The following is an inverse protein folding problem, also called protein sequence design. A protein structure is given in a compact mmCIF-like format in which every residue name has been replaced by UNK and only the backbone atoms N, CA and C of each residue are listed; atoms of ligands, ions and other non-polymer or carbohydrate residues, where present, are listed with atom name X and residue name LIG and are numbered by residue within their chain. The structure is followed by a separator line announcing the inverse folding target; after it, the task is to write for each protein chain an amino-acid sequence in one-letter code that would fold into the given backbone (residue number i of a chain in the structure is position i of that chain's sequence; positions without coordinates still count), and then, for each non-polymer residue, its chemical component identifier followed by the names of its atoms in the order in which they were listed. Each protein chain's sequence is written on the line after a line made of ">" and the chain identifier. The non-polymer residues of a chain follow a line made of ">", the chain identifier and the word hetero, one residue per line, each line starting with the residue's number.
data_IF_609737996257
#
_entry.id   IF_609737996257
#
_cell.length_a   1.000
_cell.length_b   1.000
_cell.length_c   1.000
_cell.angle_alpha   90.00
_cell.angle_beta   90.00
_cell.angle_gamma   90.00
#
_symmetry.space_group_name_H-M   'P 1'
#
loop_
_entity.id
_entity.type
_entity.pdbx_description
1 polymer ?
#
# COMPACT_ATOMS: atom_id res chain seq x y z
N UNK A 1 -20.60 36.73 -48.46
CA UNK A 1 -19.90 35.79 -49.68
C UNK A 1 -19.89 34.72 -48.96
N UNK A 2 -19.63 33.82 -49.20
CA UNK A 2 -19.68 32.39 -48.72
C UNK A 2 -17.86 32.28 -48.86
N UNK A 3 -17.28 32.28 -48.10
CA UNK A 3 -15.43 31.90 -48.31
C UNK A 3 -15.11 30.73 -47.31
N UNK A 4 -15.99 29.33 -47.83
CA UNK A 4 -15.26 28.09 -46.81
C UNK A 4 -14.17 27.73 -47.64
N UNK A 5 -12.81 27.85 -46.73
CA UNK A 5 -11.44 27.12 -46.83
C UNK A 5 -11.36 25.53 -46.23
N UNK A 6 -11.43 24.60 -46.66
CA UNK A 6 -10.30 23.76 -46.11
C UNK A 6 -9.31 23.79 -46.60
N UNK A 7 -8.61 23.27 -45.51
CA UNK A 7 -8.25 21.76 -44.78
C UNK A 7 -6.95 20.68 -45.29
N UNK A 8 -6.58 20.32 -44.51
CA UNK A 8 -5.50 19.44 -44.29
C UNK A 8 -5.02 19.19 -43.01
N UNK A 9 -5.53 17.65 -42.89
CA UNK A 9 -4.73 17.02 -41.91
C UNK A 9 -3.22 16.88 -42.37
N UNK A 10 -2.59 16.31 -41.02
CA UNK A 10 -1.06 16.06 -41.54
C UNK A 10 -1.11 15.13 -40.12
N UNK A 11 -1.27 13.93 -40.68
CA UNK A 11 -1.46 12.55 -39.95
C UNK A 11 0.34 12.08 -40.16
N UNK A 12 0.80 12.45 -38.90
CA UNK A 12 2.53 11.81 -38.87
C UNK A 12 2.01 10.02 -38.19
N UNK A 13 2.02 9.16 -39.08
CA UNK A 13 2.64 7.70 -38.48
C UNK A 13 4.23 7.74 -38.25
N UNK A 14 5.05 7.74 -36.80
CA UNK A 14 6.13 6.98 -36.81
C UNK A 14 6.13 5.83 -36.39
N UNK A 15 7.20 5.04 -36.84
CA UNK A 15 6.74 3.21 -36.91
C UNK A 15 7.59 2.40 -35.52
N UNK A 16 6.83 1.57 -34.93
CA UNK A 16 7.46 0.71 -34.32
C UNK A 16 8.50 0.12 -34.93
N UNK A 17 9.89 0.35 -34.15
CA UNK A 17 11.21 -0.74 -34.44
C UNK A 17 11.22 -1.70 -33.27
N UNK A 18 10.56 -2.86 -33.71
CA UNK A 18 10.78 -4.51 -33.24
C UNK A 18 12.25 -4.83 -33.84
N UNK A 19 13.44 -5.14 -32.53
CA UNK A 19 14.46 -5.89 -32.63
C UNK A 19 14.56 -6.67 -31.72
N UNK A 20 14.13 -8.43 -32.54
CA UNK A 20 14.36 -9.68 -31.85
C UNK A 20 15.97 -9.74 -32.14
N UNK A 21 16.70 -10.21 -31.17
CA UNK A 21 17.95 -11.25 -30.87
C UNK A 21 17.43 -12.36 -29.94
N UNK A 22 17.71 -13.76 -30.67
CA UNK A 22 17.20 -14.62 -29.93
C UNK A 22 18.83 -16.03 -30.38
N UNK A 23 18.84 -16.29 -28.64
CA UNK A 23 20.38 -17.36 -29.08
C UNK A 23 21.04 -17.21 -28.44
N UNK A 24 21.21 -17.99 -27.25
CA UNK A 24 21.54 -19.24 -26.36
C UNK A 24 22.46 -19.94 -25.83
N UNK A 25 22.29 -20.44 -25.00
CA UNK A 25 23.09 -21.18 -23.98
C UNK A 25 24.64 -20.66 -23.74
N UNK A 26 24.99 -21.28 -22.21
CA UNK A 26 25.01 -22.52 -21.79
C UNK A 26 24.84 -22.35 -20.35
N UNK A 27 24.50 -23.94 -19.87
CA UNK A 27 24.75 -24.00 -18.29
C UNK A 27 26.03 -25.07 -18.30
N UNK A 28 27.05 -24.27 -17.38
CA UNK A 28 28.21 -25.31 -17.13
C UNK A 28 28.31 -25.07 -15.74
N UNK A 29 28.15 -26.89 -14.91
CA UNK A 29 28.96 -26.43 -13.32
C UNK A 29 30.06 -26.73 -13.13
N UNK A 30 30.56 -25.47 -12.78
CA UNK A 30 32.04 -26.35 -11.67
C UNK A 30 31.80 -27.37 -10.78
N UNK A 31 32.12 -28.55 -10.69
CA UNK A 31 32.40 -29.13 -9.59
C UNK A 31 34.03 -29.74 -9.56
N UNK A 32 34.72 -29.18 -8.35
CA UNK A 32 36.21 -30.06 -7.78
C UNK A 32 36.27 -29.43 -6.51
N UNK A 33 35.71 -30.40 -5.71
CA UNK A 33 37.02 -30.64 -4.67
C UNK A 33 36.79 -32.27 -3.95
N UNK A 34 38.38 -33.24 -4.31
CA UNK A 34 38.34 -34.25 -3.97
C UNK A 34 39.73 -34.88 -3.73
N UNK A 35 39.90 -35.97 -3.58
CA UNK A 35 39.65 -37.29 -2.54
C UNK A 35 41.09 -36.57 -1.51
N UNK A 36 39.95 -37.22 -0.22
CA UNK A 36 40.22 -38.38 0.72
C UNK A 36 41.19 -38.92 1.25
N UNK A 37 41.70 -40.04 1.61
CA UNK A 37 40.97 -40.79 2.20
C UNK A 37 41.30 -41.84 4.07
N UNK A 38 40.67 -41.94 4.15
CA UNK A 38 40.54 -43.63 5.19
C UNK A 38 40.52 -43.75 6.96
N UNK A 39 40.56 -44.85 7.55
CA UNK A 39 40.90 -45.02 8.71
C UNK A 39 42.16 -46.00 8.89
N UNK A 40 41.94 -46.93 10.06
CA UNK A 40 41.55 -47.33 10.94
C UNK A 40 41.86 -47.74 12.47
N UNK A 41 41.17 -48.69 13.25
CA UNK A 41 41.10 -49.28 14.40
C UNK A 41 41.03 -48.87 15.85
N UNK A 42 39.99 -49.23 16.58
CA UNK A 42 39.61 -49.99 18.03
C UNK A 42 41.00 -50.27 18.77
N UNK A 43 40.31 -50.15 20.05
CA UNK A 43 40.96 -51.11 20.95
C UNK A 43 39.90 -50.71 22.48
N UNK A 44 39.37 -51.93 22.87
CA UNK A 44 38.30 -52.41 24.19
C UNK A 44 38.91 -51.65 25.29
N UNK A 45 37.73 -51.44 26.28
CA UNK A 45 38.00 -52.51 27.40
C UNK A 45 36.54 -53.05 27.90
N UNK A 46 36.68 -53.89 28.81
CA UNK A 46 35.49 -54.59 29.76
C UNK A 46 35.45 -53.96 31.16
N UNK A 47 34.24 -54.12 32.03
CA UNK A 47 33.89 -54.18 33.16
C UNK A 47 32.53 -54.63 33.23
N UNK A 48 31.82 -55.57 34.06
CA UNK A 48 30.61 -56.05 33.85
C UNK A 48 30.63 -55.25 35.86
N UNK A 49 29.66 -55.06 36.19
CA UNK A 49 28.76 -54.72 37.64
C UNK A 49 27.44 -55.13 37.42
N UNK A 50 26.78 -55.16 38.68
CA UNK A 50 24.96 -55.69 38.86
C UNK A 50 24.68 -55.02 40.54
N UNK A 51 23.97 -54.40 39.85
CA UNK A 51 22.50 -54.60 40.97
C UNK A 51 21.54 -53.63 40.99
N UNK A 52 20.32 -54.56 40.99
CA UNK A 52 19.35 -54.48 41.63
C UNK A 52 18.48 -52.60 41.79
N UNK A 53 16.72 -53.27 40.74
CA UNK A 53 15.82 -52.78 40.80
C UNK A 53 15.36 -51.48 41.67
N UNK A 54 14.95 -50.51 41.08
CA UNK A 54 13.76 -49.93 41.58
C UNK A 54 12.57 -49.47 40.53
N UNK A 55 11.44 -49.57 41.06
CA UNK A 55 10.30 -49.15 40.45
C UNK A 55 9.84 -47.98 39.88
N UNK A 56 9.22 -47.48 38.53
CA UNK A 56 8.22 -46.42 38.57
C UNK A 56 8.24 -46.05 37.61
N UNK A 57 6.39 -45.94 36.97
CA UNK A 57 5.33 -45.20 35.72
C UNK A 57 5.83 -43.97 35.60
N UNK A 58 6.35 -43.06 34.42
CA UNK A 58 5.99 -41.93 34.15
C UNK A 58 5.25 -41.78 33.22
N UNK A 59 4.66 -41.92 32.44
CA UNK A 59 3.31 -41.34 31.06
C UNK A 59 4.01 -39.54 31.12
N UNK A 60 4.50 -39.48 29.89
CA UNK A 60 5.03 -37.73 29.69
C UNK A 60 3.57 -37.26 29.86
N UNK A 61 3.36 -35.95 30.43
CA UNK A 61 2.25 -35.30 30.68
C UNK A 61 2.30 -34.56 29.01
N UNK A 62 1.59 -34.33 28.64
CA UNK A 62 0.72 -33.60 27.77
C UNK A 62 0.83 -32.84 28.10
N UNK A 63 1.80 -31.33 27.95
CA UNK A 63 1.57 -30.04 28.33
C UNK A 63 0.07 -29.26 27.96
N UNK A 64 -1.05 -29.62 28.31
CA UNK A 64 -2.22 -28.21 27.24
C UNK A 64 -1.45 -26.92 27.69
N UNK A 65 -1.75 -26.02 26.23
CA UNK A 65 -1.53 -24.40 26.19
C UNK A 65 -2.25 -23.87 26.67
N UNK A 66 -2.47 -22.78 27.97
CA UNK A 66 -2.95 -22.10 28.93
C UNK A 66 -4.14 -21.52 28.03
N UNK A 67 -5.23 -21.72 28.48
CA UNK A 67 -6.83 -20.53 27.77
C UNK A 67 -6.63 -18.81 27.30
N UNK A 68 -6.63 -18.40 26.37
CA UNK A 68 -6.92 -17.03 26.18
C UNK A 68 -7.34 -16.12 27.47
N UNK A 69 -6.53 -15.44 28.20
CA UNK A 69 -7.11 -14.39 29.27
C UNK A 69 -8.72 -13.65 28.37
N UNK A 70 -9.93 -13.77 29.58
CA UNK A 70 -11.05 -12.76 28.74
C UNK A 70 -10.65 -11.42 28.95
N UNK A 71 -11.18 -10.86 27.80
CA UNK A 71 -11.21 -9.12 27.35
C UNK A 71 -11.23 -8.24 28.98
N UNK A 72 -11.08 -7.07 28.97
CA UNK A 72 -11.21 -6.22 29.64
C UNK A 72 -12.09 -5.31 30.06
N UNK A 73 -13.03 -4.98 30.91
CA UNK A 73 -14.36 -4.20 30.61
C UNK A 73 -14.31 -2.98 30.31
N UNK A 74 -15.12 -2.47 29.21
CA UNK A 74 -15.57 -1.17 29.05
C UNK A 74 -15.43 0.00 29.44
N UNK A 75 -15.14 0.95 30.05
CA UNK A 75 -15.63 2.16 30.60
C UNK A 75 -17.00 2.57 30.39
N UNK A 76 -17.67 2.82 31.15
CA UNK A 76 -19.31 3.61 30.76
C UNK A 76 -19.13 4.49 29.85
N UNK A 77 -19.85 4.82 28.93
CA UNK A 77 -20.46 6.33 28.28
C UNK A 77 -20.87 7.03 29.18
N UNK A 78 -20.29 8.31 28.78
CA UNK A 78 -21.08 9.94 29.11
C UNK A 78 -22.12 9.99 28.39
N UNK A 79 -23.51 10.36 29.42
CA UNK A 79 -25.02 10.33 28.56
C UNK A 79 -24.76 11.89 28.58
N UNK A 80 -25.37 12.10 26.96
CA UNK A 80 -25.56 13.70 26.68
C UNK A 80 -26.78 14.25 28.07
N UNK A 81 -27.04 15.60 28.23
CA UNK A 81 -27.72 16.71 28.68
C UNK A 81 -28.23 17.62 27.85
N UNK A 82 -29.31 17.05 27.16
CA UNK A 82 -30.23 18.40 26.16
C UNK A 82 -30.87 19.16 27.01
N UNK A 83 -30.54 20.94 26.89
CA UNK A 83 -31.45 21.88 27.28
C UNK A 83 -32.14 22.52 26.45
N UNK A 84 -33.83 22.76 26.32
CA UNK A 84 -34.83 23.13 25.13
C UNK A 84 -34.78 24.70 26.14
N UNK A 85 -34.32 25.82 25.30
CA UNK A 85 -35.31 27.11 25.35
C UNK A 85 -35.25 27.57 24.33
N UNK A 86 -36.74 27.59 23.30
CA UNK A 86 -37.16 28.25 22.29
C UNK A 86 -37.84 29.45 22.55
N UNK A 87 -37.73 31.35 21.88
CA UNK A 87 -37.88 32.40 22.32
C UNK A 87 -38.30 32.96 21.55
N UNK A 88 -38.52 33.26 19.98
CA UNK A 88 -39.70 34.09 19.20
C UNK A 88 -38.77 35.30 18.70
N UNK A 89 -39.57 36.35 18.02
CA UNK A 89 -39.49 37.33 17.09
C UNK A 89 -38.50 37.80 16.71
N UNK A 90 -38.53 38.40 15.14
CA UNK A 90 -39.82 38.72 14.10
C UNK A 90 -39.52 39.23 13.08
N UNK A 91 -39.89 39.15 12.15
CA UNK A 91 -39.84 39.18 10.73
C UNK A 91 -39.78 40.85 10.99
N UNK A 92 -39.46 41.51 9.59
CA UNK A 92 -39.67 42.25 8.72
C UNK A 92 -39.57 41.83 6.86
N UNK A 93 -40.24 42.33 5.95
CA UNK A 93 -40.03 42.22 4.75
C UNK A 93 -38.90 43.10 3.66
N UNK A 94 -39.16 42.71 2.81
CA UNK A 94 -38.31 43.55 1.25
C UNK A 94 -37.02 43.88 1.18
N UNK A 95 -36.37 43.31 0.18
CA UNK A 95 -36.85 43.09 -1.31
C UNK A 95 -36.58 42.55 -2.35
N UNK A 96 -36.84 42.60 -3.82
CA UNK A 96 -36.47 42.10 -4.81
C UNK A 96 -35.32 42.58 -5.53
N UNK A 97 -34.34 41.58 -5.63
CA UNK A 97 -33.47 42.08 -6.54
C UNK A 97 -32.49 41.35 -7.71
N UNK A 98 -33.77 41.18 -8.67
CA UNK A 98 -33.14 40.51 -10.32
C UNK A 98 -31.96 40.91 -10.89
N UNK A 99 -31.00 40.55 -10.88
CA UNK A 99 -29.90 40.73 -11.93
C UNK A 99 -28.95 39.25 -11.68
N UNK A 100 -28.86 38.69 -12.71
CA UNK A 100 -27.57 37.56 -13.00
C UNK A 100 -27.85 36.42 -13.52
N UNK A 101 -28.51 35.87 -14.59
CA UNK A 101 -27.93 34.66 -14.48
C UNK A 101 -26.95 35.08 -15.66
N UNK A 102 -25.74 33.94 -15.27
CA UNK A 102 -24.62 34.12 -16.18
C UNK A 102 -23.87 33.24 -15.31
N UNK A 103 -22.70 31.97 -15.65
CA UNK A 103 -23.16 31.42 -17.05
C UNK A 103 -22.60 30.16 -16.47
N UNK A 104 -22.52 28.95 -17.81
CA UNK A 104 -22.43 27.49 -17.32
C UNK A 104 -20.30 27.84 -16.73
N UNK A 105 -20.51 27.63 -15.30
CA UNK A 105 -19.50 26.81 -14.85
C UNK A 105 -19.17 25.40 -15.65
N UNK A 106 -18.07 25.00 -16.73
CA UNK A 106 -17.38 24.18 -17.09
C UNK A 106 -16.77 23.69 -16.38
N UNK A 107 -17.36 22.46 -15.08
CA UNK A 107 -16.52 22.26 -14.28
C UNK A 107 -16.02 20.69 -14.72
N UNK A 108 -14.80 21.09 -15.46
CA UNK A 108 -13.13 20.69 -15.81
C UNK A 108 -12.90 20.25 -14.33
N UNK A 109 -12.93 19.33 -13.66
CA UNK A 109 -12.83 19.54 -12.09
C UNK A 109 -10.81 19.11 -12.15
N UNK A 110 -11.17 20.51 -11.36
CA UNK A 110 -9.69 21.06 -10.99
C UNK A 110 -9.12 19.68 -9.84
N UNK A 111 -7.57 19.07 -10.28
CA UNK A 111 -7.23 18.33 -9.27
C UNK A 111 -6.53 18.77 -8.06
N UNK A 112 -6.87 18.22 -6.71
CA UNK A 112 -6.41 18.59 -5.48
C UNK A 112 -5.53 20.08 -5.68
N UNK A 113 -5.01 20.36 -4.83
CA UNK A 113 -3.40 21.23 -4.33
C UNK A 113 -3.01 20.59 -3.49
N UNK A 114 -1.23 20.84 -3.70
CA UNK A 114 -0.25 19.90 -3.00
C UNK A 114 -0.75 20.41 -1.82
N UNK A 115 -1.15 19.49 -0.16
CA UNK A 115 -0.73 19.46 0.71
C UNK A 115 0.27 19.84 1.39
N UNK A 116 0.93 20.23 2.29
CA UNK A 116 1.98 20.53 3.15
C UNK A 116 2.53 19.30 4.02
N UNK A 117 3.81 19.32 3.87
CA UNK A 117 4.42 18.48 5.29
C UNK A 117 3.81 18.41 6.89
N UNK A 118 3.40 17.18 7.08
CA UNK A 118 3.10 16.62 8.28
C UNK A 118 1.70 16.65 8.15
N UNK A 119 0.60 16.94 7.28
CA UNK A 119 -0.52 17.13 6.67
C UNK A 119 -1.38 15.86 6.40
N UNK A 120 -2.54 15.77 7.50
CA UNK A 120 -3.12 14.31 7.60
C UNK A 120 -4.14 14.67 6.40
N UNK A 121 -3.89 13.53 5.04
CA UNK A 121 -5.30 13.28 4.18
C UNK A 121 -6.19 12.07 4.22
N UNK A 122 -7.43 12.00 4.44
CA UNK A 122 -8.16 11.37 4.20
C UNK A 122 -9.65 11.23 3.65
N UNK A 123 -9.72 9.95 3.11
CA UNK A 123 -10.82 10.07 2.41
C UNK A 123 -11.45 8.58 3.01
N UNK A 124 -13.26 8.64 3.49
CA UNK A 124 -13.66 6.98 3.38
C UNK A 124 -13.91 6.51 2.30
N UNK A 125 -13.84 5.05 2.31
CA UNK A 125 -14.41 4.37 1.09
C UNK A 125 -15.42 4.12 0.87
N UNK A 126 -15.96 3.81 -0.30
CA UNK A 126 -17.86 3.39 -0.82
C UNK A 126 -18.18 2.29 0.22
N UNK A 127 -19.23 1.94 0.20
CA UNK A 127 -19.46 1.16 1.27
C UNK A 127 -19.93 0.04 0.31
N UNK A 128 -19.55 -1.30 0.59
CA UNK A 128 -19.10 -2.46 0.00
C UNK A 128 -18.34 -2.57 -0.70
N UNK A 129 -17.33 -1.56 -0.80
CA UNK A 129 -15.81 -2.04 -1.65
C UNK A 129 -15.10 -3.29 -1.30
N UNK A 130 -14.52 -3.69 -2.69
CA UNK A 130 -13.49 -4.77 -2.59
C UNK A 130 -12.68 -4.74 -3.86
N UNK A 131 -10.94 -4.08 -3.32
CA UNK A 131 -10.71 -3.91 -4.35
C UNK A 131 -9.27 -4.57 -3.94
N UNK A 132 -8.21 -4.87 -5.45
CA UNK A 132 -7.04 -5.04 -4.70
C UNK A 132 -5.86 -4.10 -5.40
N UNK A 133 -4.75 -4.33 -4.83
CA UNK A 133 -4.04 -3.41 -5.33
C UNK A 133 -2.94 -4.10 -6.42
N UNK A 134 -2.85 -4.40 -7.63
CA UNK A 134 -2.14 -5.46 -8.29
C UNK A 134 -1.20 -4.77 -8.70
N UNK A 135 -0.62 -3.69 -8.80
CA UNK A 135 0.31 -3.05 -9.27
C UNK A 135 0.53 -1.66 -8.72
N UNK A 136 1.95 -1.61 -8.91
CA UNK A 136 2.79 0.31 -8.44
C UNK A 136 3.21 0.46 -9.55
N UNK A 137 2.90 1.76 -10.16
CA UNK A 137 3.48 2.40 -11.46
C UNK A 137 4.15 3.78 -10.91
N UNK A 138 5.26 4.25 -11.03
CA UNK A 138 6.03 5.35 -10.96
C UNK A 138 6.20 6.05 -12.27
N UNK A 139 6.49 7.74 -11.99
CA UNK A 139 6.66 8.24 -13.36
C UNK A 139 6.83 10.10 -12.65
N UNK A 140 8.13 10.57 -13.46
CA UNK A 140 8.26 11.99 -13.35
C UNK A 140 7.42 12.69 -14.12
N UNK A 141 6.81 13.60 -13.43
CA UNK A 141 6.02 14.62 -14.36
C UNK A 141 6.89 15.95 -14.36
N UNK A 142 6.03 17.32 -14.90
CA UNK A 142 6.30 18.63 -14.68
C UNK A 142 6.45 19.03 -12.87
N UNK A 143 7.46 18.94 -12.45
CA UNK A 143 7.56 19.65 -10.83
C UNK A 143 7.02 18.69 -9.65
N UNK A 144 6.87 17.53 -10.48
CA UNK A 144 6.10 16.14 -9.21
C UNK A 144 6.87 14.94 -9.90
N UNK A 145 7.02 13.89 -8.89
CA UNK A 145 6.91 12.26 -8.80
C UNK A 145 5.08 11.82 -8.68
N UNK A 146 5.07 11.16 -9.48
CA UNK A 146 3.70 10.14 -9.33
C UNK A 146 3.79 8.65 -8.57
N UNK A 147 3.35 8.53 -7.98
CA UNK A 147 3.25 7.32 -7.53
C UNK A 147 1.90 6.67 -7.81
N UNK A 148 1.42 5.92 -8.75
CA UNK A 148 -0.25 5.15 -9.01
C UNK A 148 -0.14 3.66 -8.54
N UNK A 149 -1.27 3.43 -7.53
CA UNK A 149 -1.48 2.00 -6.92
C UNK A 149 -2.80 1.99 -8.35
N UNK A 150 -2.59 0.64 -9.23
CA UNK A 150 -3.32 0.23 -9.99
C UNK A 150 -4.37 -0.98 -9.39
N UNK A 151 -5.63 -0.37 -8.98
CA UNK A 151 -6.80 -1.61 -8.65
C UNK A 151 -7.53 -1.65 -9.70
N UNK A 152 -7.87 -3.32 -9.28
CA UNK A 152 -9.27 -4.07 -9.78
C UNK A 152 -10.15 -3.87 -8.71
N UNK A 153 -11.53 -4.61 -8.57
CA UNK A 153 -12.12 -5.22 -8.06
C UNK A 153 -13.68 -4.19 -8.49
N UNK A 154 -14.37 -4.20 -7.28
CA UNK A 154 -15.27 -2.66 -7.50
C UNK A 154 -15.84 -1.87 -5.85
N UNK A 155 -15.97 -0.95 -6.20
CA UNK A 155 -16.22 0.51 -5.12
C UNK A 155 -15.34 1.46 -5.49
N UNK A 156 -15.38 2.50 -4.49
CA UNK A 156 -13.98 3.34 -4.64
C UNK A 156 -13.39 3.60 -3.65
N UNK A 157 -12.47 3.56 -3.58
CA UNK A 157 -11.41 3.31 -2.77
C UNK A 157 -11.25 4.21 -2.00
N UNK A 158 -10.66 4.05 -0.62
CA UNK A 158 -10.66 4.91 0.73
C UNK A 158 -8.79 5.01 0.60
N UNK A 159 -8.58 6.07 1.47
CA UNK A 159 -7.29 6.11 2.37
C UNK A 159 -7.13 7.13 3.43
N UNK A 160 -5.73 6.94 4.29
CA UNK A 160 -5.20 7.55 5.03
C UNK A 160 -3.79 8.04 4.48
N UNK A 161 -3.30 8.81 4.44
CA UNK A 161 -1.89 9.75 3.36
C UNK A 161 -1.37 9.83 4.91
N UNK A 162 -0.49 10.16 5.78
CA UNK A 162 0.55 10.88 6.52
C UNK A 162 2.02 10.29 6.23
N UNK A 163 2.77 10.96 6.94
CA UNK A 163 4.56 10.50 6.85
C UNK A 163 4.60 10.54 8.58
N UNK A 164 5.32 9.22 8.52
CA UNK A 164 6.17 8.38 10.05
C UNK A 164 7.25 8.23 9.83
N UNK A 165 7.43 8.24 11.08
CA UNK A 165 9.17 9.00 11.40
C UNK A 165 9.66 7.20 11.60
N UNK A 166 8.60 6.09 12.63
CA UNK A 166 8.80 4.65 12.86
C UNK A 166 7.77 3.56 11.53
N UNK A 167 7.93 3.81 10.71
CA UNK A 167 7.06 2.91 9.82
C UNK A 167 7.21 1.48 9.82
N UNK A 168 6.33 0.85 10.14
CA UNK A 168 6.20 -1.04 10.18
C UNK A 168 4.79 -1.33 9.42
N UNK A 169 5.67 -2.57 9.13
CA UNK A 169 4.32 -3.42 8.23
C UNK A 169 3.42 -4.06 9.57
N UNK A 170 2.13 -3.85 8.85
CA UNK A 170 0.36 -4.04 9.81
C UNK A 170 0.63 -5.28 9.72
N UNK A 171 -0.18 -6.02 11.04
CA UNK A 171 0.24 -7.20 11.16
C UNK A 171 1.07 -7.68 11.76
N UNK A 172 2.39 -7.47 12.03
CA UNK A 172 3.76 -8.36 12.35
C UNK A 172 4.31 -7.18 13.13
N UNK A 173 4.41 -5.86 12.91
CA UNK A 173 5.04 -4.55 13.45
C UNK A 173 6.67 -4.59 12.82
N UNK A 174 7.28 -5.62 12.01
CA UNK A 174 8.42 -5.52 11.56
C UNK A 174 8.47 -4.44 10.79
N UNK A 175 9.69 -3.48 11.31
CA UNK A 175 9.87 -2.19 10.74
C UNK A 175 10.04 -2.17 9.23
N UNK A 176 10.01 -1.12 8.65
CA UNK A 176 9.88 -0.81 7.27
C UNK A 176 11.41 -0.06 7.13
N UNK A 177 12.46 -0.30 6.31
CA UNK A 177 13.85 0.03 6.04
C UNK A 177 13.66 0.39 4.88
N UNK A 178 13.79 1.62 4.11
CA UNK A 178 13.72 2.40 2.67
C UNK A 178 14.66 3.16 2.55
N UNK A 179 15.15 3.96 1.69
CA UNK A 179 16.16 4.27 1.18
C UNK A 179 15.71 6.56 1.16
N UNK A 180 16.35 6.95 1.85
CA UNK A 180 15.75 8.13 2.25
C UNK A 180 15.44 8.24 4.25
N UNK A 181 15.51 9.72 4.39
CA UNK A 181 15.38 9.84 6.00
C UNK A 181 13.37 10.21 5.79
N UNK A 182 12.81 10.32 5.10
CA UNK A 182 11.22 10.52 5.10
C UNK A 182 10.11 9.23 4.62
N UNK A 183 9.43 8.95 5.28
CA UNK A 183 8.31 7.84 4.49
C UNK A 183 6.92 8.02 4.66
N UNK A 184 6.97 8.49 3.68
CA UNK A 184 5.00 8.45 3.67
C UNK A 184 4.50 7.49 3.19
N UNK A 185 3.74 7.11 4.16
CA UNK A 185 2.76 6.41 4.46
C UNK A 185 1.24 6.35 3.91
N UNK A 186 0.91 5.57 2.87
CA UNK A 186 -0.24 5.27 2.27
C UNK A 186 -1.23 4.02 2.62
N UNK A 187 -2.15 4.03 3.46
CA UNK A 187 -3.53 3.27 3.89
C UNK A 187 -4.36 3.40 2.61
N UNK A 188 -4.76 2.58 1.74
CA UNK A 188 -5.39 2.40 1.06
C UNK A 188 -6.44 1.39 1.79
N UNK A 189 -7.75 2.17 1.47
CA UNK A 189 -8.73 1.09 2.44
C UNK A 189 -9.97 0.68 1.71
N UNK A 190 -10.56 -0.41 1.91
CA UNK A 190 -11.61 -1.16 1.50
C UNK A 190 -10.67 -2.01 0.62
N UNK A 191 -9.86 -2.73 1.13
CA UNK A 191 -9.82 -3.84 0.42
C UNK A 191 -10.10 -4.89 0.39
N UNK A 192 -10.19 -6.05 -0.38
CA UNK A 192 -10.09 -7.72 -0.60
C UNK A 192 -9.30 -8.20 0.09
N UNK A 193 -9.67 -9.77 0.57
CA UNK A 193 -8.96 -10.86 0.56
C UNK A 193 -8.19 -10.73 -0.90
N UNK A 194 -7.01 -10.66 -1.30
CA UNK A 194 -6.51 -11.14 -2.88
C UNK A 194 -6.41 -13.34 -2.38
N UNK A 195 -6.85 -14.08 -3.62
CA UNK A 195 -7.08 -15.42 -3.42
C UNK A 195 -5.52 -16.08 -4.40
N UNK A 196 -5.51 -17.19 -4.44
CA UNK A 196 -4.93 -18.27 -5.22
C UNK A 196 -4.31 -16.79 -6.48
N UNK A 197 -3.30 -17.18 -8.09
CA UNK A 197 -3.48 -16.47 -8.92
C UNK A 197 -3.94 -14.93 -9.01
N UNK A 198 -4.08 -14.16 -7.61
CA UNK A 198 -3.98 -13.00 -7.89
C UNK A 198 -2.82 -12.07 -7.45
N UNK A 199 -2.05 -11.13 -8.57
CA UNK A 199 -1.17 -10.17 -8.17
C UNK A 199 -0.82 -10.29 -7.08
N UNK A 200 -1.56 -9.26 -6.20
CA UNK A 200 -1.31 -9.17 -4.88
C UNK A 200 -1.18 -10.26 -3.99
N UNK A 201 -1.49 -11.50 -4.21
CA UNK A 201 -1.29 -12.86 -3.65
C UNK A 201 0.24 -13.49 -3.56
N UNK A 202 0.25 -13.58 -4.80
CA UNK A 202 1.60 -14.44 -5.13
C UNK A 202 3.00 -13.59 -5.47
N UNK A 203 3.00 -12.21 -5.41
CA UNK A 203 3.99 -11.23 -5.29
C UNK A 203 4.55 -11.04 -3.81
N UNK A 204 3.17 -11.50 -2.94
CA UNK A 204 3.08 -10.91 -1.47
C UNK A 204 3.70 -9.61 -1.58
N UNK A 205 5.20 -8.72 -0.75
CA UNK A 205 5.75 -7.11 -0.50
C UNK A 205 6.23 -7.17 -2.03
N UNK A 206 5.91 -6.36 -2.54
CA UNK A 206 6.17 -5.49 -4.01
C UNK A 206 7.22 -4.45 -3.44
N UNK A 207 8.96 -4.44 -3.60
CA UNK A 207 9.43 -3.09 -3.72
C UNK A 207 9.64 -2.89 -5.06
N UNK A 208 9.72 -1.65 -5.37
CA UNK A 208 9.77 -0.90 -6.96
C UNK A 208 10.74 -0.01 -6.55
N UNK A 209 11.85 0.40 -7.10
CA UNK A 209 13.13 1.26 -6.92
C UNK A 209 12.20 2.32 -7.98
N UNK A 210 12.70 3.66 -7.28
CA UNK A 210 12.39 4.84 -7.91
C UNK A 210 13.48 4.94 -9.48
N UNK A 211 14.67 4.81 -9.63
CA UNK A 211 14.85 4.95 -10.99
C UNK A 211 15.81 6.24 -11.39
N UNK A 212 14.49 6.44 -12.02
CA UNK A 212 14.69 8.08 -12.87
C UNK A 212 14.04 9.02 -12.55
N UNK A 213 12.96 9.11 -11.07
CA UNK A 213 12.71 9.85 -10.10
C UNK A 213 13.62 10.95 -9.30
N UNK A 214 13.04 11.77 -8.98
CA UNK A 214 13.68 12.69 -8.35
C UNK A 214 13.49 13.00 -6.99
N UNK A 215 12.69 12.55 -6.37
CA UNK A 215 11.78 12.98 -4.80
C UNK A 215 11.43 11.59 -4.08
N UNK A 216 11.04 10.57 -5.21
CA UNK A 216 10.46 9.24 -4.74
C UNK A 216 11.99 8.67 -5.22
N UNK A 217 12.28 7.96 -3.74
CA UNK A 217 13.23 6.91 -3.62
C UNK A 217 13.31 5.33 -4.03
N UNK A 218 11.98 5.31 -3.58
CA UNK A 218 11.64 3.59 -3.73
C UNK A 218 10.41 3.36 -3.29
N UNK A 219 9.29 2.59 -3.88
CA UNK A 219 8.17 1.94 -3.00
C UNK A 219 7.63 0.66 -2.61
N UNK A 220 7.24 0.31 -1.65
CA UNK A 220 7.15 -0.87 -0.96
C UNK A 220 5.39 -1.04 -0.73
N UNK A 221 4.74 -1.48 -1.70
CA UNK A 221 3.34 -1.88 -1.16
C UNK A 221 3.36 -3.38 -0.31
N UNK A 222 3.11 -3.63 0.85
CA UNK A 222 2.57 -4.70 1.72
C UNK A 222 1.35 -5.65 1.33
N UNK A 223 1.01 -6.06 1.96
CA UNK A 223 0.06 -6.91 1.81
C UNK A 223 -1.40 -6.68 2.52
N UNK A 224 -2.55 -7.16 1.95
CA UNK A 224 -3.77 -6.94 2.95
C UNK A 224 -3.89 -7.29 3.49
N UNK A 225 -4.32 -6.30 4.81
CA UNK A 225 -4.69 -6.93 6.67
C UNK A 225 -5.85 -6.04 7.15
N UNK A 226 -7.17 -6.75 7.44
CA UNK A 226 -7.62 -6.00 8.55
C UNK A 226 -9.04 -5.27 7.32
N UNK A 227 -9.10 -5.73 5.42
CA UNK A 227 -9.79 -4.56 5.09
C UNK A 227 -8.76 -3.35 4.69
N UNK A 228 -7.20 -3.25 4.62
CA UNK A 228 -6.54 -2.04 4.53
C UNK A 228 -5.15 -2.73 3.57
N UNK A 229 -4.64 -1.67 2.99
CA UNK A 229 -3.53 -2.02 3.27
C UNK A 229 -2.17 -1.03 2.77
N UNK A 230 -1.28 -1.22 3.41
CA UNK A 230 -0.26 -0.11 3.78
C UNK A 230 0.74 0.08 2.45
N UNK A 231 0.84 0.94 1.81
CA UNK A 231 2.44 1.38 0.87
C UNK A 231 3.24 2.59 1.84
N UNK A 232 4.06 2.05 1.40
CA UNK A 232 5.31 3.07 2.29
C UNK A 232 6.14 3.68 1.12
N UNK A 233 6.05 5.14 0.64
CA UNK A 233 6.79 6.06 -0.17
C UNK A 233 7.77 6.26 0.47
N UNK A 234 9.31 6.38 0.41
CA UNK A 234 10.65 6.70 0.67
C UNK A 234 11.16 7.87 0.13
N UNK A 235 11.53 8.75 0.57
CA UNK A 235 11.57 10.45 0.02
C UNK A 235 12.94 10.78 0.57
N UNK A 236 13.59 11.64 -0.16
CA UNK A 236 14.97 12.19 0.14
C UNK A 236 14.64 13.33 1.74
N UNK A 237 13.36 13.94 1.53
CA UNK A 237 13.12 14.64 2.50
C UNK A 237 11.14 14.90 2.54
N UNK A 238 10.98 15.24 3.28
CA UNK A 238 9.58 15.53 3.71
C UNK A 238 8.99 16.70 2.31
N UNK A 239 8.08 16.37 1.69
CA UNK A 239 7.65 17.32 0.92
C UNK A 239 6.40 17.60 0.53
N UNK A 240 5.43 18.63 -0.29
CA UNK A 240 4.11 18.81 -0.18
C UNK A 240 3.92 17.54 -1.58
N UNK A 241 2.43 17.26 -1.01
CA UNK A 241 1.98 15.43 -1.58
C UNK A 241 0.51 15.87 -1.54
N UNK A 242 -0.13 15.71 -2.46
CA UNK A 242 -1.61 15.32 -2.84
C UNK A 242 -2.01 13.98 -3.35
N UNK A 243 -3.43 13.38 -2.99
CA UNK A 243 -4.00 12.14 -3.27
C UNK A 243 -5.51 12.69 -3.56
N UNK A 244 -5.33 11.62 -5.08
CA UNK A 244 -6.79 11.37 -5.47
C UNK A 244 -6.71 10.56 -6.10
N UNK A 245 -8.03 10.15 -6.67
CA UNK A 245 -8.47 8.72 -7.42
C UNK A 245 -8.73 9.14 -9.07
N UNK A 246 -8.41 8.32 -9.92
CA UNK A 246 -8.68 8.13 -11.27
C UNK A 246 -9.77 7.03 -11.68
N UNK A 247 -10.97 7.16 -12.18
CA UNK A 247 -12.01 6.04 -12.41
C UNK A 247 -11.52 5.44 -14.14
N UNK A 248 -12.08 4.58 -14.31
CA UNK A 248 -11.82 3.38 -15.80
C UNK A 248 -10.51 3.34 -16.29
N UNK A 249 -9.83 2.41 -15.30
CA UNK A 249 -9.65 1.34 -14.34
C UNK A 249 -9.70 2.62 -13.03
N UNK A 250 -9.95 2.01 -11.84
CA UNK A 250 -9.56 2.68 -10.56
C UNK A 250 -8.28 2.66 -9.78
N UNK A 251 -7.97 3.92 -10.13
CA UNK A 251 -6.43 4.67 -9.44
C UNK A 251 -6.42 5.02 -8.39
N UNK A 252 -5.48 4.79 -7.24
CA UNK A 252 -5.00 5.55 -6.39
C UNK A 252 -3.96 6.34 -6.81
N UNK A 253 -3.87 7.62 -6.85
CA UNK A 253 -2.59 8.72 -7.15
C UNK A 253 -2.35 9.35 -6.55
N UNK A 254 -1.08 9.57 -6.06
CA UNK A 254 -0.02 10.06 -5.31
C UNK A 254 0.88 11.14 -5.85
N UNK A 255 0.51 11.98 -5.96
CA UNK A 255 1.80 13.22 -6.53
C UNK A 255 2.37 13.62 -4.90
N UNK A 256 3.84 13.77 -5.93
CA UNK A 256 5.04 14.03 -4.46
C UNK A 256 5.86 15.44 -5.15
N UNK A 257 6.15 16.37 -4.80
CA UNK A 257 6.76 17.66 -5.10
C UNK A 257 7.69 17.53 -5.05
N UNK A 258 8.96 17.58 -6.18
CA UNK A 258 9.98 18.35 -6.20
C UNK A 258 10.95 19.60 -5.39
#
# INVERSE_FOLDING_TARGET
>A
MAGAHRGAEAVAVFATVLALAACGTQIEQDESITIGPTAPSEATDSAEDTDTLDDADSTAPTATPPAPAPPAPAPPGATAEQDPSGGGSTAPTTTEGTAGVADGDDATSALPDFAAPGTLLTRDPAAGVQLLVDDVRLGVQDGYDRVVLDLSGTGEVGWRVEYVDDPALDGSGTPVDLTGPAVLVVTAQGMAYPEPDDPAYDDGLLLVDGGELQTVTEVLRGVPFEGQLQVYVGLETETPFRVFRLSGPERLVIDVQH
#
